data_IF_016422204359
#
_entry.id   IF_016422204359
#
_cell.length_a   1.000
_cell.length_b   1.000
_cell.length_c   1.000
_cell.angle_alpha   90.00
_cell.angle_beta   90.00
_cell.angle_gamma   90.00
#
_symmetry.space_group_name_H-M   'P 1'
#
loop_
_entity.id
_entity.type
_entity.pdbx_description
1 polymer ?
#
# COMPACT_ATOMS: atom_id res chain seq x y z
N UNK A 1 13.07 -7.63 10.19
CA UNK A 1 12.70 -7.38 9.21
C UNK A 1 11.38 -7.11 8.48
N UNK A 2 10.35 -6.96 9.56
CA UNK A 2 8.93 -6.15 9.66
C UNK A 2 9.28 -4.66 9.91
N UNK A 3 10.26 -4.34 11.22
CA UNK A 3 10.24 -3.06 11.68
C UNK A 3 11.03 -1.96 10.90
N UNK A 4 11.65 -2.61 9.75
CA UNK A 4 12.26 -1.86 8.97
C UNK A 4 11.54 -1.69 7.72
N UNK A 5 10.70 -2.15 7.46
CA UNK A 5 9.67 -1.20 6.31
C UNK A 5 8.62 -0.62 7.24
N UNK A 6 8.26 -0.24 8.40
CA UNK A 6 7.54 0.78 8.96
C UNK A 6 8.61 1.70 9.20
N UNK A 7 10.26 1.37 9.57
CA UNK A 7 10.79 2.59 9.75
C UNK A 7 11.19 3.38 8.38
N UNK A 8 11.33 2.88 7.35
CA UNK A 8 11.37 3.12 6.06
C UNK A 8 9.90 4.53 5.30
N UNK A 9 8.60 3.74 5.74
CA UNK A 9 7.23 4.55 5.61
C UNK A 9 7.77 5.63 6.52
N UNK A 10 7.82 5.25 7.51
CA UNK A 10 7.73 6.60 9.20
C UNK A 10 8.84 7.70 8.23
N UNK A 11 10.19 7.40 8.05
CA UNK A 11 11.07 8.23 7.45
C UNK A 11 10.46 9.65 6.30
N UNK A 12 10.00 8.92 5.66
CA UNK A 12 9.37 9.64 4.37
C UNK A 12 8.05 9.61 4.67
N UNK A 13 7.43 9.57 5.69
CA UNK A 13 5.66 9.99 5.97
C UNK A 13 6.00 11.26 6.71
N UNK A 14 7.00 11.65 7.76
CA UNK A 14 7.35 12.43 8.25
C UNK A 14 8.13 13.65 7.86
N UNK A 15 9.12 13.29 6.47
CA UNK A 15 9.59 14.12 5.72
C UNK A 15 8.58 14.68 5.03
N UNK A 16 8.05 14.10 4.55
CA UNK A 16 6.43 14.93 3.71
C UNK A 16 5.61 15.97 4.56
N UNK A 17 5.50 14.82 5.69
CA UNK A 17 4.51 16.01 6.55
C UNK A 17 5.33 17.39 7.11
N UNK A 18 6.43 17.23 7.30
CA UNK A 18 7.14 18.27 7.45
C UNK A 18 7.10 19.36 6.50
N UNK A 19 7.48 18.97 5.10
CA UNK A 19 7.05 19.79 4.08
C UNK A 19 5.57 20.37 3.92
N UNK A 20 4.55 19.39 3.97
CA UNK A 20 3.42 19.77 3.72
C UNK A 20 2.67 21.63 5.19
N UNK A 21 2.95 20.85 6.38
CA UNK A 21 2.44 21.64 7.05
C UNK A 21 3.24 21.80 8.26
N UNK A 22 4.55 22.14 7.71
CA UNK A 22 5.78 22.98 8.77
C UNK A 22 5.59 22.64 10.16
N UNK A 23 5.67 23.86 10.95
CA UNK A 23 5.79 23.30 12.43
C UNK A 23 4.55 23.44 12.93
N UNK A 24 3.29 23.30 12.41
CA UNK A 24 1.92 22.33 13.23
C UNK A 24 2.44 20.93 12.45
N UNK A 25 2.98 20.32 12.22
CA UNK A 25 3.59 18.84 11.58
C UNK A 25 3.95 18.10 13.53
N UNK A 26 3.60 17.17 13.46
CA UNK A 26 4.61 16.68 14.50
C UNK A 26 4.56 15.03 13.75
N UNK A 27 5.87 15.26 14.37
CA UNK A 27 6.30 13.32 13.79
C UNK A 27 5.14 12.07 14.53
N UNK A 28 4.82 11.34 13.36
CA UNK A 28 4.16 9.74 13.16
C UNK A 28 4.71 9.67 13.93
N UNK A 29 4.12 8.59 15.32
CA UNK A 29 5.04 7.46 15.90
C UNK A 29 4.69 6.12 14.94
N UNK A 30 5.62 5.18 15.69
CA UNK A 30 5.51 3.82 14.81
C UNK A 30 3.83 2.75 14.98
N UNK A 31 3.82 3.57 16.58
CA UNK A 31 2.29 3.24 16.97
C UNK A 31 1.01 3.65 16.36
N UNK A 32 1.36 4.97 16.27
CA UNK A 32 0.51 5.77 15.04
C UNK A 32 0.37 5.65 14.13
N UNK A 33 1.23 5.37 12.96
CA UNK A 33 1.27 4.39 11.78
C UNK A 33 0.72 3.62 11.85
N UNK A 34 0.82 2.24 12.63
CA UNK A 34 0.34 0.39 13.18
C UNK A 34 -1.21 1.33 12.90
N UNK A 35 -1.73 2.21 13.81
CA UNK A 35 -3.42 2.84 13.89
C UNK A 35 -3.59 2.82 12.96
N UNK A 36 -3.21 3.56 11.81
CA UNK A 36 -3.38 4.62 11.15
C UNK A 36 -3.72 3.02 10.02
N UNK A 37 -2.73 2.31 9.68
CA UNK A 37 -3.14 1.32 8.78
C UNK A 37 -4.27 0.30 9.00
N UNK A 38 -4.22 0.19 10.49
CA UNK A 38 -5.13 -0.94 11.08
C UNK A 38 -6.71 -0.03 10.73
N UNK A 39 -6.94 1.14 10.60
CA UNK A 39 -7.82 1.91 10.64
C UNK A 39 -8.18 1.72 9.02
N UNK A 40 -7.08 1.59 8.22
CA UNK A 40 -7.50 1.89 6.51
C UNK A 40 -7.71 0.26 6.14
N UNK A 41 -7.40 -0.42 6.87
CA UNK A 41 -7.82 -2.16 6.57
C UNK A 41 -9.14 -2.68 6.67
N UNK A 42 -9.47 -1.77 8.30
CA UNK A 42 -11.29 -1.69 8.58
C UNK A 42 -11.89 -1.16 8.20
N UNK A 43 -11.56 0.28 7.26
CA UNK A 43 -12.27 0.45 6.26
C UNK A 43 -12.58 -0.15 5.03
N UNK A 44 -12.04 -0.87 4.32
CA UNK A 44 -11.64 -1.97 3.64
C UNK A 44 -12.92 -2.76 3.61
N UNK A 45 -12.29 -3.32 5.34
CA UNK A 45 -13.44 -4.90 5.45
C UNK A 45 -14.75 -3.98 5.76
N UNK A 46 -14.98 -2.86 6.13
CA UNK A 46 -16.66 -2.27 5.95
C UNK A 46 -16.56 -2.25 4.72
N UNK A 47 -16.50 -1.94 3.92
CA UNK A 47 -16.17 -1.74 2.56
C UNK A 47 -17.09 -0.23 1.95
N UNK A 48 -16.30 0.62 3.13
CA UNK A 48 -16.80 1.87 3.04
C UNK A 48 -16.14 2.79 1.62
N UNK A 49 -15.64 2.44 0.81
CA UNK A 49 -15.34 3.11 -0.18
C UNK A 49 -16.40 4.01 -1.09
N UNK A 50 -17.27 4.41 -0.75
CA UNK A 50 -17.96 5.40 -0.93
C UNK A 50 -18.53 6.09 0.19
N UNK A 51 -17.84 5.87 1.67
CA UNK A 51 -18.55 6.63 2.50
C UNK A 51 -17.62 7.92 2.45
N UNK A 52 -18.03 9.08 3.27
CA UNK A 52 -17.12 10.22 3.44
C UNK A 52 -16.05 9.74 4.32
N UNK A 53 -14.69 10.51 4.51
CA UNK A 53 -13.92 9.89 5.93
C UNK A 53 -15.09 10.47 7.40
N UNK A 54 -15.39 11.88 6.93
CA UNK A 54 -16.40 12.46 7.99
C UNK A 54 -17.33 11.34 8.30
N UNK A 55 -17.91 10.49 7.45
CA UNK A 55 -19.06 9.44 8.40
C UNK A 55 -18.79 8.29 9.03
N UNK A 56 -17.29 7.73 8.98
CA UNK A 56 -16.75 6.82 9.54
C UNK A 56 -16.78 7.24 11.24
N UNK A 57 -16.39 8.95 11.11
CA UNK A 57 -15.76 9.18 12.02
C UNK A 57 -17.38 10.12 12.89
N UNK A 58 -18.20 9.75 12.56
CA UNK A 58 -19.36 10.00 13.32
C UNK A 58 -19.67 9.35 14.80
N UNK A 59 -20.32 10.66 15.46
CA UNK A 59 -20.62 9.88 16.88
C UNK A 59 -22.06 8.91 16.56
N UNK A 60 -22.93 9.43 15.73
CA UNK A 60 -24.38 9.12 15.24
C UNK A 60 -24.63 7.84 14.46
N UNK A 61 -23.53 7.75 13.56
CA UNK A 61 -24.06 6.60 12.18
C UNK A 61 -22.75 6.29 12.13
N UNK A 62 -20.92 6.55 12.77
CA UNK A 62 -20.01 6.41 12.72
C UNK A 62 -19.58 4.96 13.14
N UNK A 63 -18.38 4.27 13.14
CA UNK A 63 -18.24 3.20 14.02
C UNK A 63 -17.16 4.13 14.73
N UNK A 64 -17.24 3.23 16.26
CA UNK A 64 -16.74 3.73 17.19
C UNK A 64 -15.29 3.65 17.47
N UNK A 65 -15.02 2.86 16.71
CA UNK A 65 -13.29 2.12 16.41
C UNK A 65 -12.97 3.64 16.00
N UNK A 66 -13.07 4.26 14.97
CA UNK A 66 -12.52 4.86 14.08
C UNK A 66 -12.20 6.20 15.23
N UNK A 67 -13.10 6.86 15.80
CA UNK A 67 -13.55 8.05 16.18
C UNK A 67 -12.21 7.86 17.79
N UNK A 68 -12.39 6.54 18.66
CA UNK A 68 -11.37 5.95 19.51
C UNK A 68 -10.37 5.81 19.40
N UNK A 69 -9.73 5.61 18.29
CA UNK A 69 -8.22 5.60 17.85
C UNK A 69 -7.36 6.28 17.64
N UNK A 70 -8.11 7.23 16.91
CA UNK A 70 -7.57 8.16 16.26
C UNK A 70 -8.33 9.56 15.60
N UNK A 71 -7.87 10.90 16.08
CA UNK A 71 -8.35 12.03 15.78
C UNK A 71 -8.74 12.22 14.08
N UNK A 72 -9.59 12.30 13.56
CA UNK A 72 -10.41 12.40 12.07
C UNK A 72 -9.46 13.70 11.55
N UNK A 73 -9.24 14.46 11.59
CA UNK A 73 -8.33 14.99 10.95
C UNK A 73 -6.26 14.91 11.09
N UNK A 74 -5.91 14.24 12.18
CA UNK A 74 -4.73 13.13 12.48
C UNK A 74 -4.50 12.41 11.36
N UNK A 75 -6.07 11.40 10.93
CA UNK A 75 -5.75 10.39 9.97
C UNK A 75 -6.04 11.46 8.94
N UNK A 76 -6.43 12.38 8.50
CA UNK A 76 -6.64 12.82 6.89
C UNK A 76 -5.41 13.63 6.68
N UNK A 77 -4.24 13.87 7.95
CA UNK A 77 -3.09 14.83 7.60
C UNK A 77 -2.06 13.52 7.18
N UNK A 78 -1.92 12.69 8.17
CA UNK A 78 -1.09 11.15 7.62
C UNK A 78 -1.28 10.87 6.34
N UNK A 79 -3.08 10.37 6.03
CA UNK A 79 -2.94 9.94 4.52
C UNK A 79 -2.74 11.23 3.43
N UNK A 80 -2.81 12.55 3.64
CA UNK A 80 -2.20 13.25 2.60
C UNK A 80 -0.18 13.33 2.66
N UNK A 81 0.25 13.11 4.30
CA UNK A 81 1.45 12.91 4.04
C UNK A 81 2.18 11.45 3.58
N UNK A 82 1.60 10.75 3.15
CA UNK A 82 2.07 9.24 3.56
C UNK A 82 3.24 8.99 1.87
N UNK A 83 3.94 8.77 2.68
CA UNK A 83 4.98 8.73 1.28
C UNK A 83 5.82 7.02 1.84
N UNK A 84 6.36 6.36 1.16
CA UNK A 84 7.04 5.42 0.82
C UNK A 84 8.80 5.45 0.17
N UNK A 85 8.78 6.83 -0.56
CA UNK A 85 10.54 7.29 -1.30
C UNK A 85 10.35 8.72 -0.93
N UNK A 86 11.60 9.02 -1.50
CA UNK A 86 11.66 10.52 -1.06
C UNK A 86 11.21 11.24 -2.27
N UNK A 87 9.97 11.98 -2.39
CA UNK A 87 9.77 12.77 -3.50
C UNK A 87 10.22 13.38 -4.19
N UNK A 88 11.06 14.10 -3.77
CA UNK A 88 12.20 15.28 -4.49
C UNK A 88 13.02 14.61 -5.33
N UNK A 89 13.40 13.45 -5.44
CA UNK A 89 14.46 12.98 -6.51
C UNK A 89 13.84 11.69 -7.24
N UNK A 90 12.23 11.79 -7.47
CA UNK A 90 12.00 10.68 -7.85
C UNK A 90 11.34 11.01 -9.25
N UNK A 91 11.35 11.98 -10.00
CA UNK A 91 11.24 12.27 -11.25
C UNK A 91 12.54 11.70 -12.17
N UNK A 92 13.79 11.88 -11.49
CA UNK A 92 15.22 11.02 -12.08
C UNK A 92 14.44 10.05 -12.32
N UNK A 93 14.56 8.97 -11.06
CA UNK A 93 14.19 7.57 -11.20
C UNK A 93 13.07 7.13 -11.78
N UNK A 94 12.29 7.95 -11.99
CA UNK A 94 10.57 7.66 -12.63
C UNK A 94 10.95 6.98 -13.73
N UNK A 95 12.47 8.17 -14.50
CA UNK A 95 12.62 7.64 -15.87
C UNK A 95 12.55 6.10 -16.50
N UNK A 96 13.51 5.26 -15.49
CA UNK A 96 14.18 3.83 -16.04
C UNK A 96 12.88 2.94 -14.59
N UNK A 97 12.15 3.17 -13.61
CA UNK A 97 11.43 2.48 -12.74
C UNK A 97 9.44 2.93 -13.00
N UNK A 98 8.92 2.78 -13.23
CA UNK A 98 7.30 2.80 -13.06
C UNK A 98 6.88 2.84 -11.13
N UNK A 99 7.57 1.76 -10.99
CA UNK A 99 7.57 1.35 -9.28
C UNK A 99 8.02 2.27 -8.88
N UNK A 100 9.10 3.19 -9.10
CA UNK A 100 9.82 4.10 -8.01
C UNK A 100 9.18 4.66 -7.23
N UNK A 101 8.01 4.66 -6.99
CA UNK A 101 7.43 5.45 -5.30
C UNK A 101 7.07 4.87 -4.14
N UNK A 102 7.32 2.92 -4.66
CA UNK A 102 7.20 1.94 -4.09
C UNK A 102 8.40 1.24 -4.18
N UNK A 103 9.10 0.78 -5.28
CA UNK A 103 9.61 -0.50 -5.38
C UNK A 103 10.52 -0.31 -4.13
N UNK A 104 11.24 0.12 -3.51
CA UNK A 104 12.42 -0.23 -2.37
C UNK A 104 11.46 -0.98 -1.26
N UNK A 105 9.97 -0.56 -0.68
CA UNK A 105 9.39 -1.07 0.18
C UNK A 105 8.77 -2.39 -0.29
N UNK A 106 8.19 -2.66 -1.42
CA UNK A 106 7.82 -3.70 -2.01
C UNK A 106 9.11 -4.60 -1.90
N UNK A 107 10.25 -4.32 -2.91
CA UNK A 107 11.45 -5.19 -2.75
C UNK A 107 11.79 -6.01 -1.38
N UNK A 108 11.72 -5.09 0.30
CA UNK A 108 12.08 -5.40 1.57
C UNK A 108 10.30 -6.49 1.58
N UNK A 109 9.28 -5.93 1.01
CA UNK A 109 8.08 -6.74 1.44
C UNK A 109 8.26 -8.11 0.65
N UNK A 110 8.67 -7.98 -0.45
CA UNK A 110 8.95 -9.38 -1.55
C UNK A 110 9.68 -10.21 -0.65
N UNK A 111 10.90 -10.14 -0.08
CA UNK A 111 11.78 -10.59 -0.08
C UNK A 111 11.63 -10.85 1.50
N UNK A 112 10.41 -10.42 2.49
CA UNK A 112 9.81 -11.01 3.62
C UNK A 112 8.89 -12.32 3.18
N UNK A 113 8.72 -12.26 2.24
CA UNK A 113 7.45 -12.99 1.62
C UNK A 113 8.44 -14.47 1.56
N UNK A 114 9.51 -14.37 0.61
CA UNK A 114 10.48 -15.21 0.06
C UNK A 114 10.81 -16.29 1.45
N UNK A 115 11.49 -15.57 2.42
CA UNK A 115 12.01 -15.48 3.84
C UNK A 115 11.25 -16.50 4.43
N UNK A 116 9.25 -16.34 4.63
CA UNK A 116 8.81 -16.70 5.29
C UNK A 116 8.09 -18.10 4.89
N UNK A 117 8.15 -18.32 3.65
CA UNK A 117 7.22 -19.46 2.99
C UNK A 117 8.19 -20.53 1.80
N UNK A 118 8.79 -21.29 2.09
CA UNK A 118 9.27 -21.76 0.50
C UNK A 118 8.29 -23.16 0.28
N UNK A 119 7.71 -22.47 -1.07
CA UNK A 119 6.29 -23.62 -1.82
C UNK A 119 7.14 -24.93 -1.99
N UNK A 120 6.28 -26.05 -2.07
CA UNK A 120 6.20 -27.47 -2.25
C UNK A 120 6.69 -27.27 -3.34
N UNK A 121 6.79 -28.85 -3.86
CA UNK A 121 7.10 -28.84 -5.29
C UNK A 121 6.12 -28.79 -6.63
N UNK A 122 4.82 -28.71 -6.54
CA UNK A 122 3.82 -28.36 -7.17
C UNK A 122 3.32 -26.53 -6.85
N UNK A 123 3.70 -25.79 -7.88
CA UNK A 123 3.06 -24.09 -8.05
C UNK A 123 2.66 -24.30 -8.66
N UNK A 124 1.83 -23.04 -8.95
CA UNK A 124 1.18 -22.16 -9.86
C UNK A 124 1.43 -21.41 -10.33
N UNK A 125 1.52 -20.40 -11.06
CA UNK A 125 2.02 -19.02 -11.39
C UNK A 125 0.63 -18.27 -12.61
N UNK A 126 0.07 -17.22 -11.62
CA UNK A 126 -1.53 -16.92 -12.42
C UNK A 126 -1.30 -15.20 -12.67
N UNK A 127 -2.13 -14.66 -12.76
CA UNK A 127 -1.73 -13.27 -12.85
C UNK A 127 -2.98 -12.63 -11.89
N UNK A 128 -2.94 -12.01 -10.77
CA UNK A 128 -3.93 -11.19 -10.30
C UNK A 128 -4.10 -10.18 -10.86
N UNK A 129 -5.28 -9.25 -10.84
CA UNK A 129 -5.54 -7.96 -11.06
C UNK A 129 -6.38 -7.37 -9.78
N UNK A 130 -5.37 -6.32 -9.39
CA UNK A 130 -5.89 -5.87 -8.37
C UNK A 130 -6.99 -4.43 -8.91
N UNK A 131 -8.34 -4.65 -8.64
CA UNK A 131 -8.69 -3.14 -8.95
C UNK A 131 -8.09 -2.39 -8.62
N UNK A 132 -7.89 -1.30 -9.33
CA UNK A 132 -7.09 0.29 -9.08
C UNK A 132 -7.71 1.49 -9.88
N UNK A 133 -8.33 2.32 -9.51
CA UNK A 133 -8.96 3.47 -10.19
C UNK A 133 -8.05 4.55 -10.06
N UNK A 134 -7.00 4.67 -9.13
CA UNK A 134 -6.24 5.98 -8.98
C UNK A 134 -4.93 5.89 -10.09
N UNK A 135 -4.59 6.97 -9.97
CA UNK A 135 -3.16 7.10 -11.29
C UNK A 135 -1.92 6.56 -10.70
N UNK A 136 -2.10 5.68 -11.58
CA UNK A 136 -0.18 5.22 -11.41
C UNK A 136 0.07 4.75 -12.37
N UNK A 137 1.57 5.21 -13.07
CA UNK A 137 2.01 4.95 -14.23
C UNK A 137 2.08 3.23 -14.95
N UNK A 138 1.69 2.47 -13.84
CA UNK A 138 1.55 1.31 -13.88
C UNK A 138 0.08 0.26 -13.74
N UNK A 139 -1.08 0.95 -14.26
CA UNK A 139 -1.98 0.77 -14.13
C UNK A 139 -2.43 0.14 -15.49
N UNK A 140 -2.75 -1.49 -15.78
CA UNK A 140 -3.29 -1.91 -16.57
C UNK A 140 -4.58 -1.88 -17.30
N UNK A 141 -5.16 -2.27 -18.28
CA UNK A 141 -6.16 -2.37 -18.39
C UNK A 141 -6.55 -3.98 -19.28
N UNK A 142 -7.18 -4.67 -18.47
CA UNK A 142 -7.59 -6.37 -19.27
C UNK A 142 -8.87 -6.83 -19.42
N UNK A 143 -9.73 -6.61 -20.16
CA UNK A 143 -10.46 -6.37 -20.84
C UNK A 143 -11.65 -7.44 -20.04
N UNK A 144 -10.87 -9.26 -20.20
CA UNK A 144 -11.21 -10.12 -19.66
C UNK A 144 -11.46 -10.41 -18.22
N UNK A 145 -10.92 -9.47 -17.19
CA UNK A 145 -11.12 -9.35 -15.59
C UNK A 145 -11.92 -8.26 -15.00
N UNK A 146 -13.24 -8.53 -14.03
CA UNK A 146 -14.17 -7.98 -14.34
C UNK A 146 -13.82 -6.86 -13.49
N UNK A 147 -12.66 -6.72 -12.89
CA UNK A 147 -12.18 -4.84 -12.59
C UNK A 147 -11.88 -3.82 -13.62
N UNK A 148 -11.52 -4.61 -15.16
CA UNK A 148 -11.01 -3.93 -16.07
C UNK A 148 -9.65 -3.18 -15.75
N UNK A 149 -9.53 -2.41 -14.87
CA UNK A 149 -8.38 -1.41 -14.59
C UNK A 149 -7.65 -2.11 -13.72
N UNK A 150 -6.46 -2.04 -12.99
CA UNK A 150 -6.14 -2.15 -11.98
C UNK A 150 -4.44 -2.38 -12.26
N UNK A 151 -4.04 -2.79 -11.10
CA UNK A 151 -2.40 -2.98 -10.89
C UNK A 151 -2.39 -4.55 -11.31
N UNK A 152 -1.33 -5.15 -12.57
CA UNK A 152 -1.35 -6.94 -12.36
C UNK A 152 -0.04 -7.26 -11.33
N UNK A 153 -0.75 -7.78 -10.42
CA UNK A 153 0.56 -8.64 -9.81
C UNK A 153 0.38 -10.52 -10.19
N UNK A 154 2.09 -10.74 -10.44
CA UNK A 154 2.53 -11.94 -10.75
C UNK A 154 2.20 -12.87 -9.48
N UNK A 155 1.77 -13.77 -9.48
CA UNK A 155 1.31 -14.34 -7.90
C UNK A 155 2.14 -15.92 -8.51
N UNK A 156 2.78 -16.41 -7.57
CA UNK A 156 3.35 -18.02 -7.56
C UNK A 156 2.47 -18.57 -6.19
N UNK A 157 1.69 -19.33 -6.24
CA UNK A 157 0.50 -19.82 -5.63
C UNK A 157 0.95 -21.78 -5.11
N UNK A 158 1.40 -21.91 -4.17
CA UNK A 158 1.75 -23.37 -3.19
C UNK A 158 0.35 -24.46 -3.77
N UNK A 159 0.29 -25.34 -4.17
CA UNK A 159 -0.97 -26.06 -4.74
C UNK A 159 -1.73 -26.77 -4.06
N UNK A 160 -1.01 -26.61 -2.46
CA UNK A 160 -1.28 -27.72 -1.32
C UNK A 160 -2.14 -26.57 -0.04
N UNK A 161 -1.20 -25.81 0.11
CA UNK A 161 -0.96 -24.22 1.31
C UNK A 161 -2.17 -23.47 1.15
N UNK A 162 -2.49 -22.81 -0.44
CA UNK A 162 -2.84 -22.00 -1.01
C UNK A 162 -2.07 -20.57 -0.66
N UNK A 163 -0.59 -21.21 -0.48
CA UNK A 163 0.16 -19.69 0.56
C UNK A 163 0.87 -19.58 -1.17
N UNK A 164 0.58 -17.67 -0.92
CA UNK A 164 0.87 -16.73 -2.36
C UNK A 164 2.42 -15.80 -2.31
N UNK A 165 3.42 -16.51 -3.38
CA UNK A 165 4.13 -15.19 -3.16
C UNK A 165 4.35 -14.31 -4.15
N UNK A 166 3.92 -13.36 -4.02
CA UNK A 166 3.85 -12.05 -5.13
C UNK A 166 5.17 -11.91 -5.58
N UNK A 167 5.09 -11.79 -6.84
CA UNK A 167 6.14 -11.38 -7.46
C UNK A 167 6.24 -9.96 -8.35
N UNK A 168 6.86 -9.29 -8.74
CA UNK A 168 6.84 -8.22 -9.09
C UNK A 168 5.80 -7.10 -9.81
N UNK A 169 5.10 -6.07 -9.63
CA UNK A 169 4.00 -5.90 -10.68
C UNK A 169 4.51 -6.09 -11.91
N UNK A 170 3.96 -6.15 -12.64
CA UNK A 170 3.95 -6.79 -14.18
C UNK A 170 5.05 -5.56 -15.35
N UNK A 171 6.03 -5.40 -14.80
CA UNK A 171 6.58 -4.15 -15.64
C UNK A 171 7.88 -5.02 -16.01
N UNK A 172 8.51 -6.19 -16.23
CA UNK A 172 9.81 -6.62 -16.64
C UNK A 172 9.00 -8.17 -17.15
N UNK A 173 8.01 -8.85 -18.19
CA UNK A 173 7.97 -9.28 -19.46
C UNK A 173 7.57 -8.28 -20.10
N UNK A 174 8.90 -8.41 -20.60
CA UNK A 174 9.03 -7.84 -22.40
C UNK A 174 9.36 -9.11 -22.47
N UNK A 175 7.86 -9.75 -23.47
CA UNK A 175 7.69 -11.22 -23.95
C UNK A 175 8.79 -11.02 -25.33
N UNK A 176 9.94 -11.52 -25.37
CA UNK A 176 10.66 -11.50 -26.78
C UNK A 176 9.44 -12.09 -27.49
#
# INVERSE_FOLDING_TARGET
MRSAIFKEVLNWTNKEGGNIYGTQWHDVSDSELKTFMGLSILAGVYKSRNEAVRQLWSLEDGRPIFNRSMPRNRFQQISRAMRFDDAANRRQRASTDKLEPIRKVFDMWESTLQDAFVPDENVTVDEQLLTYRGRVPFKQYIPSKPGKYGIKLWMLCDSKTDIIHVSSPGIYWKGS
#
